data_IF_515296275899
#
_entry.id   IF_515296275899
#
_cell.length_a   1.000
_cell.length_b   1.000
_cell.length_c   1.000
_cell.angle_alpha   90.00
_cell.angle_beta   90.00
_cell.angle_gamma   90.00
#
_symmetry.space_group_name_H-M   'P 1'
#
loop_
_entity.id
_entity.type
_entity.pdbx_description
1 polymer ?
#
# COMPACT_ATOMS: atom_id res chain seq x y z
N UNK A 1 -24.88 -23.62 -4.00
CA UNK A 1 -24.80 -21.97 -4.62
C UNK A 1 -23.74 -22.32 -5.13
N UNK A 2 -23.85 -22.46 -6.65
CA UNK A 2 -22.41 -22.23 -7.50
C UNK A 2 -21.86 -20.70 -7.22
N UNK A 3 -20.66 -20.58 -6.51
CA UNK A 3 -20.27 -18.57 -6.62
C UNK A 3 -20.57 -18.48 -7.63
N UNK A 4 -20.76 -16.82 -8.29
CA UNK A 4 -20.69 -16.35 -9.28
C UNK A 4 -18.89 -15.91 -9.53
N UNK A 5 -17.99 -16.30 -10.72
CA UNK A 5 -16.90 -16.01 -10.92
C UNK A 5 -16.24 -14.61 -10.41
N UNK A 6 -15.86 -14.37 -9.25
CA UNK A 6 -15.15 -12.81 -9.28
C UNK A 6 -14.57 -12.82 -10.70
N UNK A 7 -14.62 -11.67 -10.93
CA UNK A 7 -14.15 -11.01 -12.04
C UNK A 7 -12.24 -11.04 -12.03
N UNK A 8 -11.59 -10.67 -13.15
CA UNK A 8 -10.16 -11.37 -12.96
C UNK A 8 -9.02 -11.05 -12.20
N UNK A 9 -8.82 -11.97 -11.70
CA UNK A 9 -8.30 -11.97 -10.23
C UNK A 9 -6.96 -10.47 -10.13
N UNK A 10 -7.37 -9.10 -9.77
CA UNK A 10 -6.83 -8.57 -9.26
C UNK A 10 -5.42 -9.31 -8.45
N UNK A 11 -5.50 -10.17 -7.95
CA UNK A 11 -4.42 -11.23 -6.69
C UNK A 11 -3.43 -12.07 -8.08
N UNK A 12 -3.81 -11.74 -9.76
CA UNK A 12 -3.14 -12.22 -10.45
C UNK A 12 -1.76 -11.37 -11.06
N UNK A 13 -1.86 -10.46 -10.63
CA UNK A 13 -0.64 -9.25 -10.85
C UNK A 13 0.65 -9.70 -9.94
N UNK A 14 1.49 -10.40 -10.26
CA UNK A 14 3.06 -9.90 -9.41
C UNK A 14 3.39 -8.91 -8.98
N UNK A 15 3.29 -7.90 -9.92
CA UNK A 15 3.43 -6.69 -9.52
C UNK A 15 2.80 -5.70 -8.32
N UNK A 16 1.93 -6.36 -8.22
CA UNK A 16 1.12 -5.46 -7.35
C UNK A 16 1.76 -5.96 -5.70
N UNK A 17 2.08 -7.08 -5.72
CA UNK A 17 2.69 -8.08 -4.45
C UNK A 17 3.97 -8.16 -4.31
N UNK A 18 4.89 -8.26 -5.28
CA UNK A 18 6.26 -8.06 -5.24
C UNK A 18 6.39 -6.53 -4.78
N UNK A 19 5.62 -5.45 -5.61
CA UNK A 19 6.05 -3.87 -5.32
C UNK A 19 5.59 -3.85 -3.53
N UNK A 20 4.59 -4.25 -3.20
CA UNK A 20 4.38 -4.00 -1.70
C UNK A 20 5.28 -5.38 -0.89
N UNK A 21 5.92 -6.31 -1.17
CA UNK A 21 6.64 -7.38 -0.52
C UNK A 21 8.13 -6.73 -0.38
N UNK A 22 8.83 -5.95 -1.47
CA UNK A 22 9.75 -5.10 -1.26
C UNK A 22 9.86 -3.76 -0.19
N UNK A 23 9.17 -3.10 -0.63
CA UNK A 23 8.64 -1.80 0.33
C UNK A 23 8.74 -2.82 2.17
N UNK A 24 7.19 -3.66 2.25
CA UNK A 24 7.66 -4.52 3.30
C UNK A 24 8.54 -4.81 3.97
N UNK A 25 9.70 -5.58 3.30
CA UNK A 25 10.83 -6.07 3.42
C UNK A 25 12.34 -4.99 4.26
N UNK A 26 11.84 -3.80 3.75
CA UNK A 26 12.74 -2.58 4.18
C UNK A 26 12.29 -2.11 4.95
N UNK A 27 10.62 -2.88 5.72
CA UNK A 27 10.66 -2.05 6.74
C UNK A 27 10.60 -2.71 8.10
N UNK A 28 11.27 -4.03 8.16
CA UNK A 28 11.33 -4.81 8.95
C UNK A 28 12.25 -4.26 10.44
N UNK A 29 11.45 -4.48 11.59
CA UNK A 29 11.37 -3.77 12.71
C UNK A 29 11.24 -2.35 12.83
N UNK A 30 10.50 -1.75 12.17
CA UNK A 30 10.05 -0.50 11.95
C UNK A 30 8.43 -0.65 12.40
N UNK A 31 8.13 0.30 12.99
CA UNK A 31 6.66 0.76 13.16
C UNK A 31 6.33 1.64 12.10
N UNK A 32 4.99 0.96 11.84
CA UNK A 32 4.13 1.88 10.68
C UNK A 32 2.73 1.49 11.31
N UNK A 33 1.55 2.38 10.14
CA UNK A 33 0.62 1.99 10.04
C UNK A 33 0.49 1.03 8.95
N UNK A 34 -0.22 -0.18 9.28
CA UNK A 34 -0.61 -0.97 7.79
C UNK A 34 -2.30 -0.75 7.27
N UNK A 35 -2.57 -0.87 6.23
CA UNK A 35 -3.83 -1.11 6.00
C UNK A 35 -4.36 -2.42 4.87
N UNK A 36 -4.79 -2.76 5.18
CA UNK A 36 -5.67 -4.70 4.14
C UNK A 36 -6.52 -3.64 3.81
N UNK A 37 -7.39 -4.47 2.67
CA UNK A 37 -9.11 -4.62 2.29
C UNK A 37 -9.83 -5.08 3.13
N UNK A 38 -9.31 -5.59 4.46
CA UNK A 38 -10.50 -6.19 5.35
C UNK A 38 -10.59 -5.16 6.50
N UNK A 39 -10.03 -4.05 6.37
CA UNK A 39 -9.89 -3.02 7.51
C UNK A 39 -12.03 -2.44 7.65
N UNK A 40 -12.68 -3.08 8.83
CA UNK A 40 -14.22 -2.29 8.96
C UNK A 40 -13.96 -1.93 10.18
N UNK A 41 -13.69 -0.55 9.41
CA UNK A 41 -14.17 0.74 10.34
C UNK A 41 -13.10 1.99 10.02
N UNK A 42 -14.06 3.16 10.58
CA UNK A 42 -13.30 4.52 10.56
C UNK A 42 -12.25 4.50 11.62
N UNK A 43 -10.79 5.02 11.11
CA UNK A 43 -9.65 5.05 11.37
C UNK A 43 -8.62 4.08 11.58
N UNK A 44 -9.64 2.60 11.50
CA UNK A 44 -8.29 1.35 11.29
C UNK A 44 -7.84 1.73 10.31
N UNK A 45 -6.38 2.19 11.00
CA UNK A 45 -4.98 0.90 10.01
C UNK A 45 -4.94 -0.14 11.49
N UNK A 46 -3.64 -0.68 11.29
CA UNK A 46 -2.85 -1.65 12.05
C UNK A 46 -2.41 -0.71 12.55
N UNK A 47 -2.31 0.20 13.70
CA UNK A 47 -1.93 1.35 14.31
C UNK A 47 -0.90 0.82 14.64
N UNK A 48 0.56 1.36 14.44
CA UNK A 48 1.61 0.88 15.16
C UNK A 48 1.99 -0.72 15.50
N UNK A 49 1.81 -0.70 13.68
CA UNK A 49 2.56 -2.02 13.29
C UNK A 49 4.24 -2.03 13.35
N UNK A 50 4.07 -3.13 14.31
CA UNK A 50 6.02 -3.34 14.29
C UNK A 50 6.09 -4.27 13.43
N UNK A 51 7.35 -3.99 11.88
CA UNK A 51 6.76 -5.41 10.85
C UNK A 51 7.72 -6.14 11.38
N UNK A 52 7.62 -7.50 10.82
CA UNK A 52 8.45 -8.33 11.15
C UNK A 52 8.91 -8.94 10.31
N UNK A 53 9.02 -10.26 9.88
CA UNK A 53 9.78 -10.63 8.55
C UNK A 53 8.58 -11.46 7.73
N UNK A 54 9.04 -11.66 6.48
CA UNK A 54 8.38 -12.10 5.59
C UNK A 54 8.50 -13.70 5.38
N UNK A 55 7.63 -14.39 5.62
CA UNK A 55 7.03 -15.78 5.78
C UNK A 55 6.70 -16.13 4.45
N UNK A 56 6.69 -17.80 4.34
CA UNK A 56 5.97 -18.24 3.54
C UNK A 56 5.95 -17.53 2.01
N UNK A 57 6.90 -16.65 1.68
CA UNK A 57 6.96 -15.43 0.74
C UNK A 57 5.81 -14.20 0.63
N UNK A 58 4.43 -14.88 0.77
CA UNK A 58 3.51 -13.45 0.61
C UNK A 58 2.77 -12.97 2.24
N UNK A 59 3.74 -13.47 3.30
CA UNK A 59 2.92 -13.11 4.45
C UNK A 59 4.15 -12.33 5.39
N UNK A 60 3.48 -11.40 5.50
CA UNK A 60 4.40 -10.13 6.18
C UNK A 60 3.61 -10.58 7.93
N UNK A 61 4.66 -10.75 8.86
CA UNK A 61 4.63 -10.81 10.01
C UNK A 61 4.99 -9.75 10.95
N UNK A 62 4.44 -9.50 11.77
CA UNK A 62 4.77 -8.42 13.18
C UNK A 62 3.78 -8.11 14.25
N UNK A 63 4.10 -7.23 15.00
CA UNK A 63 3.18 -7.44 15.99
C UNK A 63 2.14 -6.15 16.08
N UNK A 64 1.68 -5.52 16.97
CA UNK A 64 0.99 -4.47 16.77
C UNK A 64 0.14 -4.46 18.32
N UNK A 65 0.31 -2.95 18.88
CA UNK A 65 0.08 -2.95 20.72
C UNK A 65 -1.51 -3.45 21.05
N UNK A 66 -0.94 -4.03 21.89
CA UNK A 66 -2.02 -5.16 23.00
C UNK A 66 -2.70 -4.24 23.72
N UNK A 67 -4.06 -4.08 24.67
CA UNK A 67 -4.30 -3.88 25.81
C UNK A 67 -3.20 -3.92 26.76
N UNK A 68 -3.05 -3.21 27.25
CA UNK A 68 -1.56 -3.39 28.40
C UNK A 68 -0.11 -3.06 27.35
N UNK A 69 0.70 -4.13 28.35
CA UNK A 69 1.95 -4.19 28.14
C UNK A 69 1.95 -5.57 26.85
N UNK A 70 1.63 -6.13 26.51
CA UNK A 70 1.34 -7.25 25.77
C UNK A 70 1.02 -7.01 24.40
N UNK A 71 1.93 -6.89 23.48
CA UNK A 71 2.20 -6.73 22.06
C UNK A 71 1.08 -7.99 21.54
N UNK A 72 0.20 -8.25 20.19
CA UNK A 72 -0.36 -9.19 19.58
C UNK A 72 0.47 -9.35 18.61
N UNK A 73 0.99 -10.41 18.42
CA UNK A 73 1.29 -10.77 17.63
C UNK A 73 0.18 -10.84 16.04
N UNK A 74 0.48 -10.49 14.70
CA UNK A 74 -0.86 -10.16 13.92
C UNK A 74 0.60 -10.92 12.53
N UNK A 75 -0.41 -11.32 11.21
CA UNK A 75 -0.08 -11.75 10.06
C UNK A 75 -0.69 -11.17 8.87
N UNK A 76 -0.11 -10.32 7.92
CA UNK A 76 -1.05 -10.29 6.74
C UNK A 76 -0.26 -10.72 5.71
N UNK A 77 -1.57 -11.09 4.56
CA UNK A 77 -0.99 -11.76 3.48
C UNK A 77 -0.75 -10.39 2.41
N UNK A 78 0.28 -10.60 2.37
CA UNK A 78 1.07 -9.17 1.19
C UNK A 78 0.05 -8.87 0.08
N UNK A 79 -0.85 -9.75 -0.61
CA UNK A 79 -2.17 -9.50 -1.59
C UNK A 79 -3.12 -8.49 -1.23
N UNK A 80 -3.31 -8.76 0.31
CA UNK A 80 -4.50 -8.32 0.77
C UNK A 80 -3.40 -6.96 1.64
N UNK A 81 -2.45 -6.19 1.55
CA UNK A 81 -1.88 -4.60 1.96
C UNK A 81 -2.21 -3.75 0.80
N UNK A 82 -2.90 -2.94 1.29
CA UNK A 82 -3.41 -1.60 0.59
C UNK A 82 -2.30 -0.65 0.51
N UNK A 83 -1.51 -0.49 1.99
CA UNK A 83 -0.93 0.46 1.75
C UNK A 83 0.21 0.61 3.15
N UNK A 84 1.01 1.80 3.32
CA UNK A 84 1.47 1.49 4.58
C UNK A 84 1.80 3.29 4.86
N UNK A 85 1.91 3.72 5.77
CA UNK A 85 2.24 4.89 6.56
C UNK A 85 3.04 5.18 7.40
N UNK A 86 4.09 6.18 7.63
CA UNK A 86 4.42 6.32 8.49
C UNK A 86 5.59 7.49 8.23
N UNK A 87 6.71 7.89 9.37
CA UNK A 87 7.60 9.01 8.52
C UNK A 87 9.11 8.14 8.38
N UNK A 88 9.04 6.67 8.74
CA UNK A 88 10.25 5.96 8.61
C UNK A 88 9.91 5.66 6.57
N UNK A 89 9.04 6.24 6.16
CA UNK A 89 8.75 5.97 4.58
C UNK A 89 9.66 6.60 3.70
N UNK A 90 10.03 8.09 4.36
CA UNK A 90 10.92 8.89 3.78
C UNK A 90 12.33 8.55 2.88
N UNK A 91 13.01 7.66 3.36
CA UNK A 91 13.90 6.79 3.07
C UNK A 91 13.62 5.59 2.73
N UNK A 92 12.23 4.74 2.18
CA UNK A 92 12.22 3.62 1.65
C UNK A 92 12.21 3.59 0.46
N UNK A 93 13.44 2.77 -0.48
CA UNK A 93 13.31 2.97 -1.85
C UNK A 93 11.95 1.95 -2.27
N UNK A 94 11.74 3.15 -3.82
CA UNK A 94 10.44 2.18 -4.64
C UNK A 94 11.05 0.88 -5.43
N UNK A 95 10.57 0.32 -5.64
CA UNK A 95 10.77 -1.38 -6.22
C UNK A 95 11.19 -0.56 -7.59
N UNK A 96 12.03 -0.46 -8.67
CA UNK A 96 12.20 -0.40 -10.12
C UNK A 96 11.19 -0.45 -11.04
N UNK A 97 10.48 -0.04 -11.58
CA UNK A 97 9.28 -0.37 -13.02
C UNK A 97 10.24 -1.01 -14.40
N UNK A 98 9.34 -2.01 -14.38
CA UNK A 98 10.27 -2.72 -15.07
C UNK A 98 8.69 -2.93 -16.45
N UNK A 99 8.94 -3.64 -17.83
CA UNK A 99 7.90 -4.07 -18.72
C UNK A 99 7.22 -5.56 -18.68
N UNK A 100 7.56 -6.35 -17.41
CA UNK A 100 7.25 -6.91 -16.78
C UNK A 100 5.43 -7.23 -16.22
N UNK A 101 4.73 -5.82 -15.81
CA UNK A 101 3.66 -5.82 -14.99
C UNK A 101 2.85 -5.61 -16.85
N UNK A 102 1.52 -6.15 -16.44
CA UNK A 102 0.34 -6.24 -17.64
C UNK A 102 -0.84 -5.59 -17.13
N UNK A 103 -1.84 -5.59 -17.51
CA UNK A 103 -3.43 -4.93 -17.27
C UNK A 103 -3.36 -3.60 -16.38
N UNK A 104 -4.14 -3.48 -15.31
CA UNK A 104 -4.14 -2.07 -15.20
C UNK A 104 -3.45 -1.40 -14.15
N UNK A 105 -2.26 -2.04 -13.91
CA UNK A 105 -1.19 -2.24 -13.07
C UNK A 105 0.17 -0.95 -14.15
N UNK A 106 0.25 -1.57 -15.14
CA UNK A 106 1.07 -1.12 -16.05
C UNK A 106 0.33 0.65 -16.12
N UNK A 107 -1.39 0.63 -16.44
CA UNK A 107 -1.50 1.85 -17.12
C UNK A 107 -1.47 2.76 -15.87
N UNK A 108 -1.53 2.25 -14.74
CA UNK A 108 -2.08 3.10 -13.36
C UNK A 108 -0.21 3.78 -13.11
N UNK A 109 0.40 2.71 -13.14
CA UNK A 109 1.95 3.25 -12.97
C UNK A 109 2.78 4.39 -14.10
N UNK A 110 1.82 4.45 -15.26
CA UNK A 110 2.56 4.87 -16.21
C UNK A 110 1.67 6.43 -16.59
N UNK A 111 0.65 6.37 -15.80
CA UNK A 111 -0.20 7.44 -15.41
C UNK A 111 0.70 8.22 -14.12
N UNK A 112 0.17 7.42 -13.32
CA UNK A 112 1.21 8.35 -12.10
C UNK A 112 2.55 8.69 -12.50
N UNK A 113 3.43 8.40 -13.33
CA UNK A 113 4.58 8.62 -13.40
C UNK A 113 4.10 9.70 -14.76
N UNK A 114 3.06 10.31 -15.47
CA UNK A 114 3.45 11.29 -15.90
C UNK A 114 2.38 12.69 -15.00
N UNK A 115 1.99 12.37 -13.98
CA UNK A 115 1.23 13.35 -13.09
C UNK A 115 2.65 13.53 -11.81
N UNK A 116 3.55 12.82 -11.75
CA UNK A 116 4.63 13.10 -10.42
C UNK A 116 5.07 14.31 -10.12
N UNK A 117 4.94 14.55 -9.16
CA UNK A 117 5.17 15.71 -8.46
C UNK A 117 3.94 16.82 -8.21
N UNK A 118 2.98 16.63 -9.02
CA UNK A 118 1.44 17.00 -8.61
C UNK A 118 1.15 16.82 -7.28
N UNK A 119 0.21 17.61 -6.73
CA UNK A 119 -0.84 17.30 -5.88
C UNK A 119 -1.72 17.16 -6.27
N UNK A 120 -2.36 15.88 -5.33
CA UNK A 120 -3.87 15.08 -5.89
C UNK A 120 -4.46 14.79 -4.68
N UNK A 121 -5.46 14.44 -4.76
CA UNK A 121 -6.41 13.41 -3.83
C UNK A 121 -6.40 12.16 -4.17
N UNK A 122 -5.96 10.78 -3.87
CA UNK A 122 -5.83 9.71 -4.09
C UNK A 122 -7.18 8.60 -3.15
N UNK A 123 -7.91 7.80 -3.66
CA UNK A 123 -8.85 6.93 -3.01
C UNK A 123 -8.37 5.51 -3.21
N UNK A 124 -8.47 5.05 -2.24
CA UNK A 124 -8.01 3.51 -2.67
C UNK A 124 -9.52 2.23 -1.74
N UNK A 125 -9.08 1.54 -2.53
CA UNK A 125 -10.32 0.17 -1.62
C UNK A 125 -9.79 0.03 0.04
N UNK A 126 -9.07 0.69 0.79
CA UNK A 126 -8.79 0.34 2.18
C UNK A 126 -9.82 1.35 2.95
N UNK A 127 -10.10 0.85 3.53
CA UNK A 127 -11.02 1.95 4.30
C UNK A 127 -10.52 3.17 5.80
N UNK A 128 -10.68 4.08 6.21
CA UNK A 128 -10.17 4.48 7.20
C UNK A 128 -8.95 5.71 6.58
N UNK A 129 -7.77 5.68 7.07
CA UNK A 129 -6.57 7.21 6.54
C UNK A 129 -6.21 6.38 5.46
N UNK A 130 -6.64 5.48 4.42
CA UNK A 130 -6.02 4.91 3.72
C UNK A 130 -6.97 4.98 2.14
N UNK A 131 -8.10 5.53 2.34
CA UNK A 131 -9.05 6.28 1.37
C UNK A 131 -9.08 7.89 1.78
N UNK A 132 -9.43 8.46 0.47
CA UNK A 132 -9.90 9.74 0.76
C UNK A 132 -8.68 10.65 0.83
N UNK A 133 -7.14 10.19 0.70
CA UNK A 133 -5.89 10.70 0.88
C UNK A 133 -5.80 12.06 0.06
N UNK A 134 -6.20 13.40 0.86
CA UNK A 134 -6.40 14.36 0.20
C UNK A 134 -5.01 15.36 0.17
N UNK A 135 -4.82 16.02 -1.10
CA UNK A 135 -3.65 16.70 -0.43
C UNK A 135 -2.19 16.72 -0.33
N UNK A 136 -1.88 15.69 -1.22
CA UNK A 136 -0.82 14.87 -1.06
C UNK A 136 -0.08 14.73 -2.59
N UNK A 137 1.41 14.97 -2.65
CA UNK A 137 1.92 14.90 -3.54
C UNK A 137 2.41 13.61 -3.94
N UNK A 138 2.58 13.51 -5.27
CA UNK A 138 3.43 12.04 -6.06
C UNK A 138 4.58 12.25 -6.11
N UNK A 139 5.24 11.60 -4.74
CA UNK A 139 6.81 12.01 -4.47
C UNK A 139 7.69 10.64 -5.43
N UNK A 140 7.05 9.98 -5.32
CA UNK A 140 7.71 8.73 -6.42
C UNK A 140 6.69 7.68 -6.95
N UNK A 141 7.24 6.86 -7.80
CA UNK A 141 6.24 6.03 -8.45
C UNK A 141 6.79 4.68 -8.49
N UNK A 142 6.89 3.49 -8.15
CA UNK A 142 7.46 2.31 -8.46
C UNK A 142 6.77 1.47 -9.11
N UNK A 143 7.43 -0.24 -8.85
CA UNK A 143 6.67 -1.15 -9.76
C UNK A 143 5.78 -1.66 -8.32
N UNK A 144 4.10 -1.54 -8.94
CA UNK A 144 3.49 -2.02 -8.12
C UNK A 144 2.70 -1.00 -7.12
N UNK A 145 3.49 0.10 -7.18
CA UNK A 145 3.79 0.96 -5.20
C UNK A 145 3.51 2.65 -6.08
N UNK A 146 3.27 3.38 -5.17
CA UNK A 146 3.62 5.07 -5.46
C UNK A 146 3.72 5.48 -3.71
N UNK A 147 4.58 6.35 -3.67
CA UNK A 147 5.08 7.12 -2.77
C UNK A 147 4.46 8.39 -2.70
N UNK A 148 3.59 8.42 -1.44
CA UNK A 148 2.55 9.89 -1.62
C UNK A 148 3.20 10.54 -0.10
N UNK A 149 3.23 11.98 -0.32
CA UNK A 149 3.82 12.73 0.77
C UNK A 149 3.17 13.96 1.30
N UNK A 150 2.78 14.29 2.55
CA UNK A 150 1.90 15.50 3.10
C UNK A 150 2.81 15.96 3.93
N UNK A 151 2.49 17.22 4.52
CA UNK A 151 3.18 17.61 5.49
C UNK A 151 3.14 16.91 6.77
N UNK A 152 3.96 16.15 7.49
CA UNK A 152 4.74 15.17 8.41
C UNK A 152 3.57 13.90 8.33
N UNK A 153 3.44 13.63 6.80
CA UNK A 153 2.62 12.03 6.60
C UNK A 153 3.49 11.43 5.19
N UNK A 154 3.94 10.30 5.06
CA UNK A 154 4.02 9.69 3.99
C UNK A 154 3.13 8.66 4.04
N UNK A 155 3.04 7.99 2.85
CA UNK A 155 1.99 6.48 2.25
C UNK A 155 3.13 6.43 1.31
N UNK A 156 3.15 5.03 1.51
CA UNK A 156 3.60 4.05 0.35
C UNK A 156 2.48 3.52 -0.34
N UNK A 157 1.34 3.16 -1.51
CA UNK A 157 0.18 2.60 -1.84
C UNK A 157 0.63 1.65 -2.74
N UNK A 158 0.02 0.56 -2.46
CA UNK A 158 -0.31 -0.34 -3.52
C UNK A 158 -0.91 0.48 -4.70
N UNK A 159 -0.03 0.75 -5.74
CA UNK A 159 -0.81 1.01 -7.11
C UNK A 159 -2.31 0.51 -7.60
N UNK A 160 -2.73 -0.97 -7.25
CA UNK A 160 -3.24 -2.13 -8.00
C UNK A 160 -4.88 -2.42 -6.81
N UNK A 161 -4.82 -0.81 -5.73
CA UNK A 161 -5.99 -1.07 -5.20
C UNK A 161 -6.16 0.78 -5.32
N UNK A 162 -5.53 1.38 -5.99
CA UNK A 162 -5.85 3.17 -6.17
C UNK A 162 -7.03 2.58 -6.87
N UNK A 163 -8.66 3.15 -6.53
CA UNK A 163 -9.62 3.18 -7.12
C UNK A 163 -10.00 4.59 -7.82
N UNK A 164 -9.29 5.95 -7.71
CA UNK A 164 -9.29 6.94 -8.02
C UNK A 164 -8.30 7.75 -7.69
N UNK A 165 -8.12 9.03 -8.24
CA UNK A 165 -6.97 9.92 -8.80
C UNK A 165 -7.73 11.34 -8.99
N UNK A 166 -8.14 12.14 -8.09
CA UNK A 166 -8.68 13.44 -8.60
C UNK A 166 -7.78 14.72 -8.51
N UNK A 167 -8.16 15.66 -9.27
CA UNK A 167 -7.73 17.05 -8.69
C UNK A 167 -5.88 17.02 -9.81
N UNK A 168 -5.78 16.67 -10.96
CA UNK A 168 -4.38 16.56 -11.32
C UNK A 168 -4.76 16.99 -12.48
N UNK A 169 -3.76 17.48 -13.49
CA UNK A 169 -3.17 18.37 -14.55
C UNK A 169 -2.46 17.20 -15.78
N UNK A 170 -2.78 17.35 -16.94
CA UNK A 170 -2.54 16.52 -18.16
C UNK A 170 -1.24 17.13 -18.84
#
# INVERSE_FOLDING_TARGET
MRHKPMPPERDKCPCCVEGMKEVLAQLNGKEVDVATLDQTGPGQGNNNFTVGEIVNDLIVTGTIPGSGQNKRSAAFPICNVVGVRGDVLKNISLPAIDDTCDCCERSITSFLQRIQGQTVDVDTLATGQFNNIQNVTIDAVGKGTVRLTKTNETWIINSCFISGIFDFTL
#
